data_IF_103083158085
#
_entry.id   IF_103083158085
#
_cell.length_a   1.000
_cell.length_b   1.000
_cell.length_c   1.000
_cell.angle_alpha   90.00
_cell.angle_beta   90.00
_cell.angle_gamma   90.00
#
_symmetry.space_group_name_H-M   'P 1'
#
loop_
_entity.id
_entity.type
_entity.pdbx_description
1 polymer ?
#
# COMPACT_ATOMS: atom_id res chain seq x y z
N UNK A 1 2.18 16.98 -15.21
CA UNK A 1 1.62 16.84 -13.64
C UNK A 1 0.65 15.48 -13.20
N UNK A 2 -1.08 16.01 -13.45
CA UNK A 2 -1.94 15.68 -13.74
C UNK A 2 -2.48 14.37 -14.86
N UNK A 3 -1.80 14.28 -15.71
CA UNK A 3 -1.82 13.60 -17.09
C UNK A 3 -0.92 12.45 -16.40
N UNK A 4 0.64 12.65 -16.42
CA UNK A 4 1.35 11.38 -15.83
C UNK A 4 1.04 10.70 -14.49
N UNK A 5 0.20 11.10 -13.36
CA UNK A 5 -0.40 10.46 -12.50
C UNK A 5 -1.50 9.57 -12.92
N UNK A 6 -2.22 10.45 -13.61
CA UNK A 6 -3.15 9.92 -14.37
C UNK A 6 -3.05 8.31 -15.35
N UNK A 7 -2.36 8.41 -15.62
CA UNK A 7 -1.64 6.97 -16.50
C UNK A 7 -0.77 6.38 -15.97
N UNK A 8 -0.16 6.68 -14.69
CA UNK A 8 0.58 5.36 -13.64
C UNK A 8 -0.49 5.23 -13.06
N UNK A 9 -1.42 5.54 -12.69
CA UNK A 9 -2.97 4.90 -11.86
C UNK A 9 -3.30 3.62 -12.56
N UNK A 10 -3.19 4.16 -14.29
CA UNK A 10 -4.07 3.34 -15.28
C UNK A 10 -3.61 2.05 -15.62
N UNK A 11 -1.99 2.18 -15.53
CA UNK A 11 -1.40 0.95 -16.12
C UNK A 11 -0.42 0.53 -15.43
N UNK A 12 -0.37 0.64 -13.83
CA UNK A 12 0.05 -0.25 -12.98
C UNK A 12 -0.68 -0.75 -12.43
N UNK A 13 -0.08 -2.49 -11.73
CA UNK A 13 -0.51 -3.34 -10.77
C UNK A 13 -0.39 -3.12 -9.75
N UNK A 14 -0.96 -3.91 -9.01
CA UNK A 14 -0.04 -3.34 -7.02
C UNK A 14 1.00 -4.16 -6.71
N UNK A 15 1.18 -5.63 -7.37
CA UNK A 15 2.07 -6.24 -7.22
C UNK A 15 3.07 -5.33 -7.74
N UNK A 16 3.24 -5.17 -8.70
CA UNK A 16 4.35 -4.55 -9.68
C UNK A 16 5.05 -3.16 -9.07
N UNK A 17 4.06 -2.18 -8.28
CA UNK A 17 4.32 -1.42 -7.57
C UNK A 17 4.77 -1.70 -5.77
N UNK A 18 4.23 -2.79 -5.35
CA UNK A 18 5.16 -2.85 -4.43
C UNK A 18 6.78 -3.76 -4.71
N UNK A 19 6.68 -3.92 -5.56
CA UNK A 19 8.48 -4.42 -6.34
C UNK A 19 9.01 -3.18 -6.78
N UNK A 20 8.27 -2.40 -7.22
CA UNK A 20 9.19 -1.15 -7.14
C UNK A 20 9.38 -0.04 -5.99
N UNK A 21 8.65 -0.10 -5.18
CA UNK A 21 9.02 0.16 -4.33
C UNK A 21 10.60 -0.23 -3.67
N UNK A 22 10.26 -1.96 -3.44
CA UNK A 22 11.93 -2.53 -3.31
C UNK A 22 12.71 -2.01 -3.80
N UNK A 23 12.71 -2.04 -5.40
CA UNK A 23 13.96 -1.81 -6.01
C UNK A 23 14.24 -0.28 -5.87
N UNK A 24 13.32 0.37 -5.77
CA UNK A 24 13.60 2.06 -5.52
C UNK A 24 14.50 2.46 -4.13
N UNK A 25 13.91 1.27 -3.07
CA UNK A 25 14.60 1.14 -1.79
C UNK A 25 16.03 0.65 -1.53
N UNK A 26 16.08 -0.14 -2.38
CA UNK A 26 17.61 -0.94 -2.40
C UNK A 26 18.58 -0.22 -2.52
N UNK A 27 19.05 0.67 -3.09
CA UNK A 27 20.57 1.62 -2.48
C UNK A 27 19.93 1.84 -1.44
N UNK A 28 19.00 2.16 -0.60
CA UNK A 28 18.83 2.65 1.09
C UNK A 28 19.37 1.72 2.08
N UNK A 29 19.26 0.46 1.43
CA UNK A 29 19.94 -0.37 2.38
C UNK A 29 21.61 -0.69 2.60
N UNK A 30 22.39 -0.49 1.73
CA UNK A 30 23.44 0.39 1.92
C UNK A 30 23.79 1.05 3.57
N UNK A 31 22.83 2.16 3.59
CA UNK A 31 22.77 2.86 4.73
C UNK A 31 22.14 2.12 6.10
N UNK A 32 21.51 0.86 6.00
CA UNK A 32 21.03 0.06 7.43
C UNK A 32 19.99 0.19 6.75
N UNK A 33 18.72 0.97 6.06
CA UNK A 33 17.89 0.67 6.14
C UNK A 33 16.88 -0.55 5.54
N UNK A 34 15.84 -1.31 6.15
CA UNK A 34 15.08 -2.59 6.15
C UNK A 34 14.26 -2.62 4.49
N UNK A 35 14.89 -2.20 3.50
CA UNK A 35 13.87 -2.02 2.19
C UNK A 35 13.27 -3.24 2.17
N UNK A 36 14.16 -3.97 2.34
CA UNK A 36 13.04 -5.46 2.30
C UNK A 36 11.84 -5.85 2.65
N UNK A 37 12.28 -5.62 4.17
CA UNK A 37 10.44 -5.24 4.92
C UNK A 37 10.03 -4.93 4.70
N UNK A 38 9.78 -3.89 4.33
CA UNK A 38 9.38 -2.56 4.34
C UNK A 38 8.61 -3.35 2.68
N UNK A 39 9.20 -3.19 1.61
CA UNK A 39 8.70 -3.85 0.66
C UNK A 39 7.64 -5.07 0.63
N UNK A 40 7.98 -6.00 1.42
CA UNK A 40 7.01 -6.96 2.30
C UNK A 40 5.85 -6.80 2.79
N UNK A 41 5.99 -5.53 3.75
CA UNK A 41 4.66 -5.14 4.28
C UNK A 41 3.49 -4.40 3.53
N UNK A 42 4.21 -3.57 2.46
CA UNK A 42 3.59 -2.90 1.35
C UNK A 42 2.73 -3.80 0.30
N UNK A 43 3.54 -5.15 -0.03
CA UNK A 43 3.03 -6.24 -0.34
C UNK A 43 1.50 -6.79 -0.08
N UNK A 44 1.82 -6.78 1.32
CA UNK A 44 1.08 -7.26 2.08
C UNK A 44 0.02 -6.83 2.42
N UNK A 45 0.13 -5.17 2.78
CA UNK A 45 -0.91 -4.49 3.06
C UNK A 45 -2.12 -4.58 1.99
N UNK A 46 -1.15 -4.11 0.25
CA UNK A 46 -2.22 -4.54 -0.72
C UNK A 46 -2.83 -5.40 -1.46
N UNK A 47 -2.24 -6.37 -0.09
CA UNK A 47 -3.21 -7.64 -0.88
C UNK A 47 -4.58 -7.75 0.78
N UNK A 48 -4.25 -7.14 1.46
CA UNK A 48 -5.31 -6.88 2.68
C UNK A 48 -6.03 -5.91 2.62
N UNK A 49 -5.94 -4.55 1.67
CA UNK A 49 -7.28 -3.88 1.27
C UNK A 49 -8.43 -4.37 1.38
N UNK A 50 -8.04 -5.17 0.19
CA UNK A 50 -8.92 -5.55 -0.08
C UNK A 50 -10.19 -6.50 0.42
N UNK A 51 -9.34 -7.47 1.14
CA UNK A 51 -10.04 -8.34 2.36
C UNK A 51 -10.59 -7.44 3.51
N UNK A 52 -10.19 -6.50 3.97
CA UNK A 52 -10.46 -5.68 5.15
C UNK A 52 -11.18 -4.90 4.21
N UNK A 53 -11.47 -4.45 2.73
CA UNK A 53 -12.70 -3.61 2.93
C UNK A 53 -14.00 -4.14 2.72
N UNK A 54 -14.09 -5.56 2.54
CA UNK A 54 -15.47 -6.54 2.18
C UNK A 54 -15.30 -6.99 3.55
N UNK A 55 -14.94 -7.04 4.41
CA UNK A 55 -15.22 -6.85 5.93
C UNK A 55 -15.68 -5.77 6.82
N UNK A 56 -14.70 -4.49 6.45
CA UNK A 56 -15.52 -3.49 6.81
C UNK A 56 -17.36 -2.97 6.73
N UNK A 57 -17.40 -3.58 4.85
CA UNK A 57 -19.01 -3.84 4.46
C UNK A 57 -19.81 -4.85 5.44
N UNK A 58 -19.09 -5.93 5.32
CA UNK A 58 -20.13 -6.70 6.55
C UNK A 58 -20.29 -6.02 7.64
N UNK A 59 -19.21 -5.82 8.92
CA UNK A 59 -19.69 -4.60 9.60
C UNK A 59 -20.35 -3.97 9.66
N UNK A 60 -20.12 -3.12 8.61
CA UNK A 60 -21.16 -2.00 8.20
C UNK A 60 -22.72 -2.72 8.02
N UNK A 61 -22.64 -2.99 7.36
CA UNK A 61 -24.32 -3.85 7.25
C UNK A 61 -24.79 -4.65 8.54
N UNK A 62 -24.22 -4.96 9.35
CA UNK A 62 -24.42 -5.60 10.63
C UNK A 62 -25.12 -4.82 11.43
N UNK A 63 -24.36 -3.49 11.73
CA UNK A 63 -24.63 -2.48 12.71
C UNK A 63 -26.03 -1.72 12.06
N UNK A 64 -26.23 -1.55 11.01
CA UNK A 64 -27.06 -0.95 10.14
C UNK A 64 -28.41 -1.68 10.55
N UNK A 65 -28.17 -2.96 10.53
CA UNK A 65 -29.26 -4.15 10.76
C UNK A 65 -29.42 -3.88 12.24
N UNK A 66 -28.93 -3.46 13.21
CA UNK A 66 -28.88 -3.23 14.89
C UNK A 66 -29.28 -1.60 15.41
N UNK A 67 -29.36 -1.15 14.18
CA UNK A 67 -29.97 -0.01 14.10
C UNK A 67 -28.92 1.61 14.41
N UNK A 68 -27.67 0.80 14.03
CA UNK A 68 -26.60 1.88 14.26
C UNK A 68 -26.83 3.02 12.61
N UNK A 69 -26.68 4.30 12.99
CA UNK A 69 -27.00 5.33 11.98
C UNK A 69 -25.96 6.10 11.78
N UNK A 70 -25.03 5.96 11.10
CA UNK A 70 -23.69 6.66 10.49
C UNK A 70 -24.00 7.62 9.75
N UNK A 71 -24.22 8.48 10.75
CA UNK A 71 -24.17 9.92 9.86
C UNK A 71 -25.48 11.15 9.92
N UNK A 72 -26.99 10.15 9.96
CA UNK A 72 -28.15 11.43 10.09
C UNK A 72 -28.40 11.85 11.78
N UNK A 73 -27.28 11.84 12.47
CA UNK A 73 -27.44 12.28 13.76
C UNK A 73 -27.29 14.01 13.77
N UNK A 74 -27.70 15.09 14.00
CA UNK A 74 -27.84 16.16 14.51
C UNK A 74 -27.04 16.26 15.96
N UNK A 75 -25.52 15.43 15.64
CA UNK A 75 -24.61 15.19 16.45
C UNK A 75 -23.45 16.22 15.89
N UNK A 76 -22.94 17.14 16.76
CA UNK A 76 -21.12 17.62 16.63
C UNK A 76 -19.98 16.26 16.33
N UNK A 77 -19.11 17.01 16.07
CA UNK A 77 -17.84 15.94 15.61
C UNK A 77 -17.59 14.80 16.35
N UNK A 78 -17.79 15.36 17.73
CA UNK A 78 -17.59 14.40 19.23
C UNK A 78 -18.47 13.08 19.24
N UNK A 79 -19.85 13.24 18.43
CA UNK A 79 -20.42 12.41 18.68
C UNK A 79 -20.70 11.31 17.42
N UNK A 80 -19.90 11.86 16.23
CA UNK A 80 -20.05 11.33 15.12
C UNK A 80 -18.63 10.21 15.06
N UNK A 81 -17.69 10.73 15.82
CA UNK A 81 -16.72 9.67 16.64
C UNK A 81 -16.71 8.97 17.18
N UNK A 82 -17.77 8.94 18.27
CA UNK A 82 -18.17 7.43 18.99
C UNK A 82 -19.00 6.81 18.13
N UNK A 83 -19.65 7.09 16.91
CA UNK A 83 -20.79 6.39 16.92
C UNK A 83 -19.59 5.95 15.64
N UNK A 84 -18.23 5.80 15.13
CA UNK A 84 -17.72 4.86 14.17
C UNK A 84 -16.88 3.93 15.56
N UNK A 85 -16.89 3.94 16.31
CA UNK A 85 -16.35 3.15 17.41
C UNK A 85 -16.66 1.59 17.13
N UNK A 86 -18.06 1.29 16.90
CA UNK A 86 -18.57 0.25 16.80
C UNK A 86 -18.40 -0.94 15.11
N UNK A 87 -17.78 0.17 14.08
CA UNK A 87 -17.23 -0.14 12.92
C UNK A 87 -15.59 -0.72 13.58
N UNK A 88 -14.50 0.28 13.75
CA UNK A 88 -13.33 0.13 13.91
C UNK A 88 -12.81 -1.09 14.56
N UNK A 89 -13.63 -0.74 16.03
CA UNK A 89 -12.70 -2.29 16.97
C UNK A 89 -13.16 -3.86 16.46
N UNK A 90 -14.51 -3.65 15.60
CA UNK A 90 -14.12 -5.57 15.16
C UNK A 90 -12.84 -5.69 14.26
N UNK A 91 -13.17 -4.26 13.41
CA UNK A 91 -12.45 -4.66 12.03
C UNK A 91 -10.77 -4.33 12.40
N UNK A 92 -10.31 -4.07 13.53
CA UNK A 92 -8.97 -4.05 14.17
C UNK A 92 -8.53 -5.33 14.40
N UNK A 93 -9.53 -5.62 15.77
CA UNK A 93 -9.39 -7.24 15.94
C UNK A 93 -9.11 -7.80 15.17
N UNK A 94 -10.12 -8.31 13.63
CA UNK A 94 -9.84 -9.16 12.93
C UNK A 94 -8.37 -9.27 11.80
N UNK A 95 -8.17 -7.78 11.85
CA UNK A 95 -6.78 -7.42 11.66
C UNK A 95 -5.57 -7.87 11.82
N UNK A 96 -5.38 -8.05 13.06
CA UNK A 96 -4.78 -8.37 14.25
C UNK A 96 -4.99 -10.18 14.16
N UNK A 97 -5.47 -10.61 14.29
CA UNK A 97 -5.78 -11.91 14.34
C UNK A 97 -5.12 -12.46 12.94
N UNK A 98 -5.48 -11.82 11.77
CA UNK A 98 -5.00 -12.06 10.27
C UNK A 98 -3.50 -12.24 10.44
N UNK A 99 -2.76 -10.88 11.38
CA UNK A 99 -1.81 -10.72 10.94
C UNK A 99 -0.61 -11.47 11.79
N UNK A 100 -1.68 -12.45 12.89
CA UNK A 100 -0.70 -13.42 13.58
C UNK A 100 -0.76 -14.72 12.90
N UNK A 101 -1.94 -14.88 12.30
CA UNK A 101 -1.90 -15.90 11.39
C UNK A 101 -0.98 -16.06 9.83
N UNK A 102 -0.54 -15.32 9.68
CA UNK A 102 -0.06 -14.64 8.43
C UNK A 102 1.57 -14.86 8.60
N UNK A 103 1.85 -14.49 10.14
CA UNK A 103 3.35 -14.38 10.96
C UNK A 103 3.71 -16.16 10.54
N UNK A 104 2.64 -16.72 11.73
CA UNK A 104 2.82 -18.33 12.08
C UNK A 104 2.86 -19.37 10.63
N UNK A 105 1.81 -18.88 9.51
CA UNK A 105 2.46 -19.33 8.33
C UNK A 105 3.50 -19.54 7.39
N UNK A 106 4.05 -17.72 7.88
CA UNK A 106 5.26 -17.72 7.26
C UNK A 106 6.59 -18.46 8.03
N UNK A 107 6.79 -18.40 9.56
CA UNK A 107 7.29 -19.33 10.34
C UNK A 107 6.86 -20.82 10.09
N UNK A 108 5.94 -21.33 9.49
CA UNK A 108 5.98 -22.66 9.36
C UNK A 108 6.15 -22.92 8.16
N UNK A 109 6.45 -21.92 7.15
CA UNK A 109 7.23 -22.01 5.99
C UNK A 109 8.65 -21.75 6.01
N UNK A 110 9.34 -21.66 7.25
CA UNK A 110 10.53 -21.16 7.07
C UNK A 110 11.02 -20.13 6.18
N UNK A 111 10.07 -18.86 6.37
CA UNK A 111 10.04 -17.52 6.01
C UNK A 111 11.70 -16.89 6.86
N UNK A 112 12.68 -16.73 5.92
CA UNK A 112 13.69 -16.21 6.44
C UNK A 112 14.18 -14.53 5.55
N UNK A 113 14.09 -13.51 5.96
CA UNK A 113 14.36 -12.39 5.28
C UNK A 113 15.36 -12.07 4.77
N UNK A 114 16.53 -13.05 4.51
CA UNK A 114 18.12 -13.04 4.64
C UNK A 114 18.29 -14.11 3.29
N UNK A 115 19.27 -14.22 2.44
CA UNK A 115 19.21 -15.21 1.69
C UNK A 115 18.34 -16.18 1.21
N UNK A 116 17.12 -15.47 0.50
CA UNK A 116 15.90 -16.24 -0.88
C UNK A 116 16.38 -15.56 -1.48
N UNK A 117 15.84 -16.15 -2.93
CA UNK A 117 15.50 -16.15 -4.66
C UNK A 117 14.46 -15.47 -4.53
N UNK A 118 14.19 -14.02 -5.51
CA UNK A 118 12.86 -13.82 -6.05
C UNK A 118 12.27 -14.37 -7.16
N UNK A 119 10.63 -15.00 -7.10
CA UNK A 119 10.17 -16.04 -7.79
C UNK A 119 9.80 -15.36 -8.79
N UNK A 120 9.57 -13.96 -9.19
CA UNK A 120 9.22 -12.79 -10.08
C UNK A 120 10.32 -11.73 -10.19
N UNK A 121 11.13 -12.26 -11.59
CA UNK A 121 12.13 -11.34 -12.22
C UNK A 121 11.64 -11.10 -13.23
N UNK A 122 11.75 -9.37 -13.55
CA UNK A 122 11.16 -9.08 -15.00
C UNK A 122 12.67 -9.19 -15.78
N UNK A 123 12.46 -9.55 -16.71
CA UNK A 123 13.61 -9.10 -18.09
C UNK A 123 13.89 -8.59 -18.57
N UNK A 124 14.97 -7.58 -17.96
CA UNK A 124 15.20 -5.96 -18.53
C UNK A 124 15.50 -5.73 -19.70
N UNK A 125 14.39 -5.46 -20.75
CA UNK A 125 14.84 -5.43 -21.94
C UNK A 125 15.35 -4.03 -22.73
N UNK A 126 15.74 -3.82 -23.40
CA UNK A 126 16.32 -2.54 -24.24
C UNK A 126 15.22 -1.46 -24.13
N UNK A 127 14.14 -2.02 -24.72
CA UNK A 127 13.31 -0.85 -23.98
C UNK A 127 12.99 -0.13 -22.67
N UNK A 128 13.48 -1.32 -21.95
CA UNK A 128 13.18 -1.07 -20.52
C UNK A 128 14.02 0.37 -19.81
N UNK A 129 15.50 0.01 -20.67
CA UNK A 129 16.16 0.94 -19.87
C UNK A 129 16.24 2.13 -20.33
N UNK A 130 15.51 2.13 -22.11
CA UNK A 130 15.26 3.69 -22.64
C UNK A 130 14.34 4.22 -22.02
N UNK A 131 13.11 3.40 -21.71
CA UNK A 131 12.13 4.02 -20.73
C UNK A 131 12.71 4.35 -19.40
N UNK A 132 13.99 3.89 -18.63
CA UNK A 132 14.05 4.42 -17.32
C UNK A 132 15.16 5.45 -17.27
N UNK A 133 15.84 5.64 -18.73
CA UNK A 133 16.07 6.84 -18.94
C UNK A 133 15.29 8.43 -19.10
N UNK A 134 14.40 7.71 -20.32
CA UNK A 134 13.53 8.53 -20.25
C UNK A 134 12.80 9.15 -18.84
N UNK A 135 12.03 8.70 -17.94
CA UNK A 135 11.56 8.71 -16.40
C UNK A 135 12.38 9.60 -15.97
N UNK A 136 13.87 9.14 -15.70
CA UNK A 136 14.96 10.05 -14.59
C UNK A 136 15.24 11.53 -16.09
N UNK A 137 15.36 11.55 -17.13
CA UNK A 137 14.90 12.70 -17.69
C UNK A 137 14.07 13.58 -17.22
N UNK A 138 12.39 12.99 -17.77
CA UNK A 138 11.60 13.17 -17.37
C UNK A 138 11.15 14.42 -16.02
N UNK A 139 11.27 13.54 -15.20
CA UNK A 139 11.80 13.81 -13.60
C UNK A 139 12.40 15.16 -13.09
N UNK A 140 13.71 15.14 -13.80
CA UNK A 140 14.54 16.40 -13.49
C UNK A 140 14.19 17.65 -14.35
N UNK A 141 13.73 17.49 -15.39
CA UNK A 141 12.70 18.74 -16.59
C UNK A 141 12.23 18.86 -15.13
N UNK A 142 10.91 18.13 -14.98
CA UNK A 142 9.97 18.77 -13.59
C UNK A 142 10.23 19.20 -12.99
N UNK A 143 11.57 18.77 -11.72
CA UNK A 143 12.17 19.65 -10.63
C UNK A 143 12.96 20.95 -11.62
N UNK A 144 13.44 20.50 -12.55
CA UNK A 144 13.95 22.43 -12.68
C UNK A 144 12.65 22.84 -13.21
N UNK A 145 11.61 22.78 -14.07
CA UNK A 145 10.47 23.61 -13.84
C UNK A 145 9.97 24.05 -12.82
N UNK A 146 9.32 23.52 -12.04
CA UNK A 146 9.38 23.64 -10.42
C UNK A 146 9.82 24.60 -9.56
N UNK A 147 11.40 24.57 -9.84
CA UNK A 147 12.42 25.48 -9.32
C UNK A 147 11.99 26.82 -9.96
N UNK A 148 12.24 26.64 -11.28
CA UNK A 148 11.84 28.01 -12.00
C UNK A 148 10.41 28.71 -12.22
N UNK A 149 9.35 28.35 -11.45
CA UNK A 149 7.71 28.72 -11.13
C UNK A 149 8.20 29.09 -9.82
N UNK A 150 8.36 28.70 -8.91
CA UNK A 150 8.84 29.15 -7.80
C UNK A 150 9.71 29.98 -7.67
N UNK A 151 10.23 30.77 -8.39
CA UNK A 151 10.60 32.81 -7.57
C UNK A 151 10.63 33.40 -8.75
#
# INVERSE_FOLDING_TARGET
>A
MMLSLGLFTSVITEGDTARGIEDLLAPLSYVGFPAHALALAVAVAFRFIPIVAGELESVVKAQAARGSDFGAGKGGPIRKARAYLPLIVPVTIRALERAEMLAEAMEARCYRPKGRSRYVVHASGTLDTVARLGAIAYCAVLLIAAGRVAW
#
